data_IF_496120116664
#
_entry.id   IF_496120116664
#
_cell.length_a   1.000
_cell.length_b   1.000
_cell.length_c   1.000
_cell.angle_alpha   90.00
_cell.angle_beta   90.00
_cell.angle_gamma   90.00
#
_symmetry.space_group_name_H-M   'P 1'
#
loop_
_entity.id
_entity.type
_entity.pdbx_description
1 polymer ?
#
# COMPACT_ATOMS: atom_id res chain seq x y z
N UNK A 1 11.06 -10.39 -14.12
CA UNK A 1 10.02 -9.34 -14.05
C UNK A 1 9.81 -9.19 -12.02
N UNK A 2 9.58 -8.04 -11.52
CA UNK A 2 9.20 -8.07 -10.05
C UNK A 2 7.61 -8.04 -9.94
N UNK A 3 6.76 -8.64 -10.09
CA UNK A 3 5.64 -9.12 -10.15
C UNK A 3 4.41 -8.16 -9.35
N UNK A 4 3.91 -7.01 -9.80
CA UNK A 4 3.50 -6.51 -8.73
C UNK A 4 4.04 -5.13 -8.61
N UNK A 5 4.71 -4.72 -9.52
CA UNK A 5 4.86 -2.92 -9.70
C UNK A 5 3.91 -2.11 -10.16
N UNK A 6 2.73 -2.83 -10.11
CA UNK A 6 1.42 -2.14 -10.52
C UNK A 6 0.78 -1.44 -9.46
N UNK A 7 0.71 0.10 -10.23
CA UNK A 7 -0.13 1.11 -9.43
C UNK A 7 -1.43 0.96 -9.41
N UNK A 8 -1.97 0.93 -8.12
CA UNK A 8 -3.00 0.54 -7.56
C UNK A 8 -3.87 1.90 -6.88
N UNK A 9 -5.11 3.00 -7.49
CA UNK A 9 -5.17 4.25 -7.06
C UNK A 9 -5.20 3.84 -5.11
N UNK A 10 -5.92 3.18 -5.22
CA UNK A 10 -6.79 2.69 -3.54
C UNK A 10 -6.15 1.15 -3.17
N UNK A 11 -5.82 0.74 -1.99
CA UNK A 11 -5.11 -0.10 -1.71
C UNK A 11 -5.55 -0.77 -0.31
N UNK A 12 -6.99 -1.15 0.34
CA UNK A 12 -7.62 -1.39 1.15
C UNK A 12 -6.80 -3.03 1.77
N UNK A 13 -6.67 -2.74 2.59
CA UNK A 13 -5.59 -4.29 3.55
C UNK A 13 -6.47 -4.71 4.52
N UNK A 14 -7.24 -5.41 4.71
CA UNK A 14 -8.17 -6.36 5.68
C UNK A 14 -7.32 -7.16 6.44
N UNK A 15 -7.38 -6.14 8.42
CA UNK A 15 -6.53 -7.17 9.10
C UNK A 15 -6.94 -8.60 9.05
N UNK A 16 -6.06 -8.93 9.17
CA UNK A 16 -5.71 -10.71 9.57
C UNK A 16 -5.58 -11.15 10.82
N UNK A 17 -5.93 -12.42 11.57
CA UNK A 17 -5.73 -12.80 13.19
C UNK A 17 -4.22 -12.38 13.67
N UNK A 18 -3.33 -12.19 12.98
CA UNK A 18 -1.80 -11.24 13.49
C UNK A 18 -1.77 -9.96 13.82
N UNK A 19 -2.37 -9.19 13.00
CA UNK A 19 -2.44 -7.64 12.40
C UNK A 19 -2.28 -7.23 13.91
N UNK A 20 -2.48 -7.49 15.05
CA UNK A 20 -1.84 -7.00 16.25
C UNK A 20 -0.50 -6.39 16.35
N UNK A 21 -0.19 -8.29 16.49
CA UNK A 21 1.34 -8.72 16.20
C UNK A 21 1.94 -8.14 15.14
N UNK A 22 1.67 -7.49 14.33
CA UNK A 22 2.24 -7.05 13.31
C UNK A 22 2.70 -5.31 13.61
N UNK A 23 1.10 -4.69 14.54
CA UNK A 23 1.50 -3.53 14.53
C UNK A 23 2.31 -2.60 15.66
N UNK A 24 2.88 -3.81 16.82
CA UNK A 24 3.67 -3.97 17.80
C UNK A 24 5.16 -3.86 17.36
N UNK A 25 5.13 -4.15 16.02
CA UNK A 25 6.83 -3.95 15.66
C UNK A 25 7.21 -2.62 15.34
N UNK A 26 6.63 -1.99 14.42
CA UNK A 26 7.21 -0.56 13.80
C UNK A 26 5.08 -0.07 13.04
N UNK A 27 5.12 0.94 13.49
CA UNK A 27 4.61 2.39 12.51
C UNK A 27 4.73 2.25 11.17
N UNK A 28 6.15 2.00 10.61
CA UNK A 28 6.59 1.69 9.42
C UNK A 28 6.29 0.67 8.73
N UNK A 29 6.77 0.45 7.65
CA UNK A 29 7.03 -0.60 6.52
C UNK A 29 8.19 -1.43 6.91
N UNK A 30 7.99 -2.76 6.44
CA UNK A 30 9.12 -3.59 7.14
C UNK A 30 9.50 -4.09 5.51
N UNK A 31 10.22 -4.29 4.75
CA UNK A 31 10.96 -4.34 3.62
C UNK A 31 10.47 -6.00 3.21
N UNK A 32 9.70 -6.03 1.97
CA UNK A 32 9.90 -7.60 1.92
C UNK A 32 11.09 -8.33 1.33
N UNK A 33 11.82 -7.92 1.04
CA UNK A 33 13.28 -8.58 0.83
C UNK A 33 13.82 -8.84 2.03
N UNK A 34 13.69 -7.75 3.47
CA UNK A 34 14.26 -8.16 5.04
C UNK A 34 13.62 -9.39 5.64
N UNK A 35 12.09 -9.03 4.91
CA UNK A 35 11.45 -10.52 6.15
C UNK A 35 11.65 -11.82 4.69
N UNK A 36 11.78 -12.05 4.00
CA UNK A 36 12.23 -13.15 3.02
C UNK A 36 13.60 -13.53 3.10
N UNK A 37 14.38 -12.61 3.83
CA UNK A 37 16.60 -13.31 4.07
C UNK A 37 16.54 -14.10 4.80
N UNK A 38 17.53 -14.75 5.10
CA UNK A 38 18.07 -15.42 5.60
C UNK A 38 18.72 -15.40 6.94
N UNK A 39 18.49 -13.61 7.83
CA UNK A 39 18.33 -13.98 9.02
C UNK A 39 17.02 -13.83 9.44
N UNK A 40 17.09 -14.08 11.25
CA UNK A 40 16.32 -14.58 11.74
C UNK A 40 16.03 -14.09 12.65
N UNK A 41 15.63 -14.64 13.93
CA UNK A 41 15.71 -13.92 15.12
C UNK A 41 16.58 -15.23 16.24
N UNK A 42 16.83 -16.17 15.82
CA UNK A 42 18.28 -17.12 16.35
C UNK A 42 19.31 -17.08 15.52
N UNK A 43 19.07 -16.93 14.21
CA UNK A 43 20.07 -17.11 13.11
C UNK A 43 20.94 -14.99 12.62
N UNK A 44 21.85 -14.67 13.14
CA UNK A 44 22.54 -13.68 12.43
C UNK A 44 23.68 -14.22 11.36
N UNK A 45 23.31 -13.22 10.48
CA UNK A 45 23.76 -13.84 8.95
C UNK A 45 24.72 -12.64 8.73
N UNK A 46 25.85 -12.57 8.14
CA UNK A 46 26.46 -11.30 7.54
C UNK A 46 25.69 -10.66 6.60
N UNK A 47 26.63 -9.31 6.91
CA UNK A 47 25.55 -8.20 6.23
C UNK A 47 25.32 -8.02 5.11
N UNK A 48 26.33 -8.50 4.10
CA UNK A 48 26.48 -8.42 2.87
C UNK A 48 25.46 -9.66 2.12
N UNK A 49 25.10 -10.89 2.85
CA UNK A 49 24.29 -11.73 2.72
C UNK A 49 22.55 -11.99 3.49
N UNK A 50 22.60 -10.62 4.38
CA UNK A 50 21.20 -10.31 4.66
C UNK A 50 20.34 -10.05 3.58
N UNK A 51 20.53 -10.19 2.86
CA UNK A 51 19.25 -9.44 1.35
C UNK A 51 20.10 -10.05 0.20
N UNK A 52 18.84 -10.95 -0.24
CA UNK A 52 19.05 -11.40 -1.97
C UNK A 52 19.06 -10.41 -2.74
N UNK A 53 20.07 -9.54 -2.96
CA UNK A 53 20.09 -7.95 -3.84
C UNK A 53 21.36 -7.55 -4.57
N UNK A 54 21.27 -6.90 -5.06
CA UNK A 54 22.93 -6.00 -5.69
C UNK A 54 23.00 -5.21 -4.26
N UNK A 55 24.32 -4.67 -4.13
CA UNK A 55 24.88 -4.26 -2.80
C UNK A 55 24.12 -3.34 -2.13
N UNK A 56 24.11 -2.21 -3.40
CA UNK A 56 22.88 -0.82 -2.83
C UNK A 56 21.55 -1.08 -2.33
N UNK A 57 20.85 -2.02 -3.42
CA UNK A 57 19.56 -2.46 -2.82
C UNK A 57 19.87 -3.22 -1.46
N UNK A 58 20.92 -4.20 -1.16
CA UNK A 58 20.94 -4.76 0.10
C UNK A 58 21.44 -3.86 1.18
N UNK A 59 21.99 -2.61 0.84
CA UNK A 59 22.09 -1.31 2.28
C UNK A 59 20.70 -1.04 2.29
N UNK A 60 20.26 -0.39 1.07
CA UNK A 60 18.74 0.55 1.17
C UNK A 60 17.84 -0.63 2.55
N UNK A 61 17.70 -2.11 1.85
CA UNK A 61 16.53 -2.52 2.51
C UNK A 61 16.99 -2.79 4.11
N UNK A 62 18.86 -3.00 4.48
CA UNK A 62 18.80 -3.12 5.90
C UNK A 62 18.58 -1.84 6.71
N UNK A 63 19.01 -0.88 6.18
CA UNK A 63 18.45 0.71 6.53
C UNK A 63 17.26 0.96 6.88
N UNK A 64 16.29 0.51 5.92
CA UNK A 64 14.85 0.45 6.24
C UNK A 64 14.20 -0.26 7.41
N UNK A 65 15.35 -2.03 7.23
CA UNK A 65 14.79 -2.38 8.12
C UNK A 65 15.46 -2.24 10.11
N UNK A 66 16.24 -1.35 9.43
CA UNK A 66 16.81 -1.15 11.00
C UNK A 66 16.23 0.29 11.61
N UNK A 67 15.52 1.24 10.58
CA UNK A 67 14.85 1.70 11.10
C UNK A 67 13.40 1.96 11.56
N UNK A 68 12.61 0.58 10.74
CA UNK A 68 11.89 -0.07 11.67
C UNK A 68 12.11 -1.27 12.64
N UNK A 69 13.18 -0.85 13.40
CA UNK A 69 13.44 -1.99 14.55
C UNK A 69 13.53 -3.54 14.40
N UNK A 70 13.06 -3.93 12.83
CA UNK A 70 12.98 -5.00 12.84
C UNK A 70 14.53 -5.87 12.33
N UNK A 71 15.59 -5.42 11.90
CA UNK A 71 16.75 -5.39 12.41
C UNK A 71 17.63 -4.71 13.53
N UNK A 72 18.65 -5.61 13.87
CA UNK A 72 19.66 -5.23 14.52
C UNK A 72 21.30 -5.97 14.11
N UNK A 73 21.77 -4.99 14.63
CA UNK A 73 23.15 -5.32 14.23
C UNK A 73 24.23 -5.74 15.50
N UNK A 74 24.98 -7.14 14.95
CA UNK A 74 25.94 -7.80 15.75
C UNK A 74 27.39 -7.75 15.39
N UNK A 75 28.12 -7.88 16.18
CA UNK A 75 29.90 -7.47 15.63
C UNK A 75 30.42 -9.45 15.87
N UNK A 76 30.41 -9.79 14.98
CA UNK A 76 31.12 -11.34 15.21
C UNK A 76 32.55 -11.10 14.47
N UNK A 77 33.57 -11.03 15.08
CA UNK A 77 35.11 -11.59 14.18
C UNK A 77 34.84 -10.28 13.70
N UNK A 78 34.99 -9.22 13.98
CA UNK A 78 35.42 -7.91 12.94
C UNK A 78 34.52 -7.67 11.93
N UNK A 79 33.26 -8.38 11.68
CA UNK A 79 32.43 -8.16 10.94
C UNK A 79 30.82 -8.04 11.55
N UNK A 80 30.33 -7.21 10.34
CA UNK A 80 28.65 -6.81 11.27
C UNK A 80 28.01 -8.19 10.32
N UNK A 81 26.72 -8.61 11.15
CA UNK A 81 25.94 -9.32 11.14
C UNK A 81 24.57 -8.92 11.09
N UNK A 82 23.59 -9.30 10.47
CA UNK A 82 22.14 -8.69 10.89
C UNK A 82 21.05 -10.37 11.26
N UNK A 83 20.29 -9.84 12.18
CA UNK A 83 19.14 -10.51 13.14
C UNK A 83 18.67 -10.00 12.62
N UNK A 84 16.59 -10.41 12.84
CA UNK A 84 15.75 -10.09 12.75
C UNK A 84 15.82 -10.12 14.68
N UNK A 85 15.00 -9.19 14.90
CA UNK A 85 14.55 -8.56 16.32
C UNK A 85 13.16 -9.32 17.08
N UNK A 86 12.90 -9.46 16.05
CA UNK A 86 11.00 -10.39 15.92
C UNK A 86 10.54 -11.34 15.15
N UNK A 87 10.03 -12.29 15.41
CA UNK A 87 9.56 -13.04 14.09
C UNK A 87 8.53 -12.24 13.63
N UNK A 88 8.55 -12.14 11.73
CA UNK A 88 7.63 -11.67 11.24
C UNK A 88 6.14 -12.05 11.93
N UNK A 89 5.01 -11.87 11.82
CA UNK A 89 3.47 -12.71 11.90
C UNK A 89 3.51 -13.17 10.57
N UNK A 90 2.90 -14.16 10.61
CA UNK A 90 2.20 -14.80 9.31
C UNK A 90 0.36 -14.67 9.96
N UNK A 91 -0.14 -14.27 8.98
CA UNK A 91 -1.49 -14.15 8.61
C UNK A 91 -2.12 -12.31 9.60
N UNK A 92 -0.95 -11.15 9.12
CA UNK A 92 -1.57 -10.79 9.95
C UNK A 92 -2.70 -9.25 8.68
N UNK A 93 -2.51 -9.94 7.46
CA UNK A 93 -3.37 -9.20 6.81
C UNK A 93 -3.89 -10.64 6.09
N UNK A 94 -5.92 -10.48 6.20
CA UNK A 94 -6.65 -11.45 5.56
C UNK A 94 -6.82 -11.05 3.99
N UNK A 95 -7.33 -9.97 3.67
CA UNK A 95 -7.50 -9.77 2.18
C UNK A 95 -7.04 -8.08 1.85
N UNK A 96 -6.43 -8.12 0.31
CA UNK A 96 -6.39 -7.11 -0.21
C UNK A 96 -6.97 -6.79 -1.01
N UNK A 97 -7.75 -5.41 -1.31
CA UNK A 97 -8.69 -4.65 -2.23
C UNK A 97 -8.14 -3.70 -2.80
N UNK A 98 -8.36 -4.08 -4.14
CA UNK A 98 -7.47 -3.14 -5.29
C UNK A 98 -8.98 -2.13 -5.74
N UNK A 99 -8.57 -1.12 -5.42
CA UNK A 99 -10.11 0.07 -5.65
C UNK A 99 -8.81 1.31 -6.70
N UNK A 100 -9.52 1.18 -7.84
CA UNK A 100 -9.51 2.11 -9.29
C UNK A 100 -10.63 3.30 -9.27
N UNK A 101 -10.04 4.39 -9.00
CA UNK A 101 -10.73 5.49 -8.96
C UNK A 101 -10.84 6.02 -10.86
N UNK A 102 -11.51 6.03 -11.37
CA UNK A 102 -12.18 6.26 -12.51
C UNK A 102 -13.27 7.61 -12.50
N UNK A 103 -13.16 8.42 -12.33
CA UNK A 103 -14.13 9.84 -11.91
C UNK A 103 -14.85 9.81 -13.51
N UNK A 104 -14.07 9.78 -14.78
CA UNK A 104 -14.85 9.82 -16.28
C UNK A 104 -14.89 8.61 -16.43
N UNK A 105 -15.67 7.99 -17.42
CA UNK A 105 -15.82 7.04 -18.21
C UNK A 105 -16.05 6.93 -19.48
N UNK A 106 -15.96 8.27 -19.65
CA UNK A 106 -16.43 8.82 -20.93
C UNK A 106 -14.95 8.69 -22.19
N UNK A 107 -14.04 8.85 -20.95
CA UNK A 107 -12.78 8.80 -21.43
C UNK A 107 -11.46 7.70 -20.74
N UNK A 108 -12.33 6.69 -20.81
CA UNK A 108 -11.22 5.88 -19.83
C UNK A 108 -9.89 5.30 -20.45
N UNK A 109 -9.60 5.77 -21.31
CA UNK A 109 -7.86 5.52 -21.72
C UNK A 109 -7.86 3.90 -21.61
N UNK A 110 -6.27 3.49 -20.88
CA UNK A 110 -6.24 2.11 -20.59
C UNK A 110 -6.95 1.01 -19.48
N UNK A 111 -8.15 1.90 -19.03
CA UNK A 111 -8.71 1.10 -17.60
C UNK A 111 -9.05 0.19 -17.97
N UNK A 112 -9.69 -1.12 -19.18
CA UNK A 112 -9.82 -2.29 -19.26
C UNK A 112 -9.09 -2.96 -19.05
N UNK A 113 -7.77 -2.78 -20.15
CA UNK A 113 -6.88 -3.34 -19.91
C UNK A 113 -5.39 -3.43 -18.68
N UNK A 114 -6.10 -2.22 -17.57
CA UNK A 114 -5.27 -2.20 -16.35
C UNK A 114 -5.92 -3.09 -15.51
N UNK A 115 -7.69 -3.15 -15.70
CA UNK A 115 -8.29 -3.72 -15.09
C UNK A 115 -8.25 -5.62 -15.39
N UNK A 116 -8.00 -5.65 -16.59
CA UNK A 116 -7.90 -7.11 -16.54
C UNK A 116 -6.24 -7.54 -16.69
N UNK A 117 -5.10 -6.77 -16.42
CA UNK A 117 -4.12 -7.52 -16.00
C UNK A 117 -4.45 -7.55 -14.41
N UNK A 118 -5.21 -6.86 -13.43
CA UNK A 118 -5.89 -7.38 -12.17
C UNK A 118 -6.01 -8.45 -11.68
N UNK A 119 -7.21 -8.60 -12.54
CA UNK A 119 -7.95 -10.05 -12.75
C UNK A 119 -6.76 -10.90 -13.07
N UNK A 120 -5.97 -10.96 -14.18
CA UNK A 120 -5.41 -11.97 -14.36
C UNK A 120 -4.14 -12.35 -13.86
N UNK A 121 -3.75 -11.52 -13.39
CA UNK A 121 -2.32 -11.96 -11.86
C UNK A 121 -3.23 -12.35 -10.95
N UNK A 122 -4.20 -11.85 -10.23
CA UNK A 122 -4.92 -12.23 -9.01
C UNK A 122 -3.98 -11.83 -7.53
N UNK A 123 -3.65 -10.71 -7.76
CA UNK A 123 -2.63 -10.06 -6.68
C UNK A 123 -3.82 -9.36 -5.41
N UNK A 124 -4.60 -9.37 -5.53
CA UNK A 124 -5.79 -8.82 -4.79
C UNK A 124 -6.65 -9.63 -4.55
N UNK A 125 -7.83 -9.76 -3.17
CA UNK A 125 -8.33 -10.61 -3.91
C UNK A 125 -9.99 -10.53 -4.08
N UNK A 126 -10.18 -8.87 -4.30
CA UNK A 126 -11.21 -8.20 -4.94
C UNK A 126 -10.73 -6.86 -5.70
N UNK A 127 -11.13 -6.79 -7.44
CA UNK A 127 -10.66 -5.82 -7.70
C UNK A 127 -11.98 -4.36 -8.13
N UNK A 128 -12.11 -3.49 -7.43
CA UNK A 128 -13.28 -2.43 -7.83
C UNK A 128 -13.00 -1.45 -8.56
N UNK A 129 -13.84 -0.95 -9.51
CA UNK A 129 -13.85 0.51 -10.58
C UNK A 129 -14.72 1.14 -9.40
N UNK A 130 -14.42 2.50 -9.19
CA UNK A 130 -15.43 3.32 -8.29
C UNK A 130 -15.32 4.29 -9.72
N UNK A 131 -16.56 5.38 -9.97
CA UNK A 131 -16.79 6.14 -11.12
C UNK A 131 -17.79 7.38 -10.24
N UNK A 132 -17.72 8.38 -10.56
CA UNK A 132 -18.75 9.63 -10.70
C UNK A 132 -19.81 9.27 -11.61
N UNK A 133 -19.20 8.75 -12.90
CA UNK A 133 -20.16 8.62 -14.00
C UNK A 133 -21.25 7.87 -13.75
N UNK A 134 -22.50 7.88 -14.47
CA UNK A 134 -23.52 7.21 -14.72
C UNK A 134 -23.24 5.87 -15.31
N UNK A 135 -23.18 4.83 -14.91
CA UNK A 135 -23.29 3.84 -14.82
C UNK A 135 -23.95 2.91 -16.04
N UNK A 136 -23.71 2.61 -16.86
CA UNK A 136 -24.50 2.46 -18.65
C UNK A 136 -24.37 0.55 -18.74
N UNK A 137 -25.47 -0.31 -19.30
CA UNK A 137 -25.10 -1.10 -19.56
C UNK A 137 -23.73 -1.24 -20.83
N UNK A 138 -23.50 -0.50 -21.84
CA UNK A 138 -22.44 -0.41 -22.35
C UNK A 138 -21.05 0.16 -21.62
N UNK A 139 -21.00 0.96 -20.55
CA UNK A 139 -19.86 0.99 -19.96
C UNK A 139 -19.76 -0.82 -19.15
N UNK A 140 -20.60 -1.05 -18.39
CA UNK A 140 -20.65 -2.56 -17.85
C UNK A 140 -19.97 -3.70 -18.82
N UNK A 141 -20.28 -3.68 -19.91
CA UNK A 141 -19.93 -4.69 -20.88
C UNK A 141 -18.27 -4.58 -21.31
N UNK A 142 -17.32 -3.57 -20.85
CA UNK A 142 -16.34 -3.31 -21.27
C UNK A 142 -15.39 -3.51 -20.08
N UNK A 143 -15.50 -3.99 -19.25
CA UNK A 143 -15.65 -4.14 -17.41
C UNK A 143 -15.49 -5.21 -17.41
N UNK A 144 -14.23 -6.34 -17.03
CA UNK A 144 -13.97 -7.48 -16.60
C UNK A 144 -15.22 -7.85 -15.63
N UNK A 145 -16.19 -9.11 -15.90
CA UNK A 145 -17.29 -9.36 -14.78
C UNK A 145 -16.61 -9.57 -13.56
N UNK A 146 -15.86 -10.18 -13.14
CA UNK A 146 -14.99 -10.34 -12.21
C UNK A 146 -14.77 -9.00 -11.13
N UNK A 147 -14.58 -7.56 -11.77
CA UNK A 147 -14.28 -6.21 -11.17
C UNK A 147 -15.88 -6.36 -10.84
N UNK A 148 -15.77 -5.65 -9.64
CA UNK A 148 -16.86 -4.75 -8.82
C UNK A 148 -17.04 -3.31 -9.46
N UNK A 149 -18.20 -2.64 -9.43
CA UNK A 149 -18.73 -1.17 -9.88
C UNK A 149 -19.62 -0.88 -9.06
N UNK A 150 -18.38 0.29 -8.59
CA UNK A 150 -19.33 1.48 -7.62
C UNK A 150 -19.30 2.42 -8.11
N UNK A 151 -20.61 3.16 -8.01
CA UNK A 151 -21.03 4.71 -8.65
C UNK A 151 -21.48 5.66 -7.48
N UNK A 152 -20.59 6.97 -7.47
CA UNK A 152 -20.31 7.17 -5.94
C UNK A 152 -20.96 9.24 -6.87
N UNK A 153 -21.99 9.50 -6.02
CA UNK A 153 -22.15 10.98 -6.31
C UNK A 153 -21.49 11.90 -4.61
N UNK A 154 -20.54 12.27 -5.53
CA UNK A 154 -19.70 13.19 -4.52
C UNK A 154 -20.60 14.45 -3.88
N UNK A 155 -21.89 14.96 -4.73
CA UNK A 155 -22.53 15.68 -3.41
C UNK A 155 -23.36 15.33 -2.60
N UNK A 156 -23.82 14.24 -2.55
CA UNK A 156 -24.43 13.54 -1.29
C UNK A 156 -23.92 12.65 -0.51
N UNK A 157 -22.05 12.41 -1.10
CA UNK A 157 -21.39 11.07 -0.20
C UNK A 157 -22.14 10.15 -0.13
N UNK A 158 -22.71 9.74 -1.99
CA UNK A 158 -23.57 8.46 -1.13
C UNK A 158 -23.10 7.43 -2.26
N UNK A 159 -22.85 6.28 -2.26
CA UNK A 159 -22.56 5.23 -3.02
C UNK A 159 -23.51 3.92 -3.73
N UNK A 160 -23.40 3.60 -4.67
CA UNK A 160 -24.60 2.87 -5.06
C UNK A 160 -23.95 1.70 -5.33
N UNK A 161 -23.75 0.66 -5.26
CA UNK A 161 -23.36 -0.76 -5.74
C UNK A 161 -23.97 -1.33 -6.91
N UNK A 162 -23.61 -0.79 -8.34
CA UNK A 162 -24.03 -1.32 -9.39
C UNK A 162 -23.18 -3.18 -9.42
N UNK A 163 -22.79 -3.40 -9.53
CA UNK A 163 -21.92 -5.06 -9.62
C UNK A 163 -21.02 -5.02 -8.26
N UNK A 164 -21.27 -5.90 -7.71
CA UNK A 164 -20.89 -6.74 -6.59
C UNK A 164 -18.87 -7.42 -7.33
N UNK A 165 -17.96 -7.24 -6.34
CA UNK A 165 -17.01 -7.47 -7.10
C UNK A 165 -16.78 -9.53 -6.77
N UNK A 166 -16.04 -10.26 -7.97
CA UNK A 166 -16.41 -11.30 -7.88
C UNK A 166 -14.72 -11.17 -6.82
N UNK A 167 -14.76 -12.50 -5.84
CA UNK A 167 -13.59 -13.21 -5.47
C UNK A 167 -12.69 -13.78 -6.18
N UNK A 168 -11.22 -13.08 -6.30
CA UNK A 168 -10.20 -13.73 -7.03
C UNK A 168 -9.68 -14.92 -6.38
N UNK A 169 -8.96 -16.11 -7.40
CA UNK A 169 -8.01 -16.96 -6.78
C UNK A 169 -6.68 -16.67 -6.52
N UNK A 170 -6.35 -16.08 -5.35
CA UNK A 170 -5.04 -15.44 -4.50
C UNK A 170 -3.78 -16.64 -4.79
N UNK A 171 -4.40 -17.73 -4.03
CA UNK A 171 -3.38 -19.19 -4.03
C UNK A 171 -3.22 -19.60 -4.89
N UNK A 172 -3.70 -19.51 -6.20
CA UNK A 172 -3.29 -20.03 -7.27
C UNK A 172 -2.45 -19.26 -8.36
N UNK A 173 -1.82 -20.25 -9.05
CA UNK A 173 -0.55 -19.47 -10.05
C UNK A 173 -1.49 -18.12 -10.69
N UNK A 174 -1.33 -16.75 -11.34
CA UNK A 174 -1.41 -16.33 -12.39
C UNK A 174 -0.74 -15.48 -13.68
N UNK A 175 -1.26 -15.13 -13.88
CA UNK A 175 -0.58 -14.42 -15.42
C UNK A 175 -0.50 -12.73 -15.92
N UNK A 176 0.44 -12.75 -15.70
CA UNK A 176 1.01 -10.91 -15.42
C UNK A 176 0.83 -10.87 -17.84
N UNK A 177 0.47 -10.13 -17.56
CA UNK A 177 -0.35 -9.46 -18.75
C UNK A 177 0.82 -8.35 -19.26
N UNK A 178 2.08 -8.64 -20.39
CA UNK A 178 2.74 -7.99 -20.58
C UNK A 178 2.48 -7.07 -21.80
N UNK A 179 3.64 -7.10 -22.77
CA UNK A 179 2.92 -5.45 -23.96
C UNK A 179 1.84 -6.48 -24.83
N UNK A 180 1.04 -5.57 -25.17
CA UNK A 180 -0.37 -5.39 -26.39
C UNK A 180 0.85 -5.81 -27.94
N UNK A 181 0.90 -6.35 -28.69
CA UNK A 181 1.54 -6.62 -30.09
C UNK A 181 -0.09 -6.67 -30.88
N UNK A 182 0.38 -6.12 -32.05
CA UNK A 182 -0.89 -6.20 -33.46
C UNK A 182 -1.27 -7.33 -33.34
N UNK A 183 -0.85 -8.33 -32.83
CA UNK A 183 -1.19 -10.11 -33.20
C UNK A 183 -1.26 -10.84 -32.06
N UNK A 184 -0.72 -10.49 -31.19
CA UNK A 184 -0.72 -11.22 -29.58
C UNK A 184 -0.29 -10.21 -28.49
N UNK A 185 -0.57 -10.69 -27.14
CA UNK A 185 -0.24 -10.27 -26.03
C UNK A 185 0.78 -11.34 -25.14
N UNK A 186 1.39 -10.54 -24.98
CA UNK A 186 2.89 -10.80 -23.85
C UNK A 186 2.45 -11.69 -22.86
N UNK A 187 2.63 -12.72 -21.99
CA UNK A 187 1.85 -13.43 -20.87
C UNK A 187 3.40 -13.78 -20.47
N UNK A 188 3.27 -13.96 -18.93
CA UNK A 188 4.13 -14.30 -18.33
C UNK A 188 3.34 -14.89 -17.07
N UNK A 189 3.77 -16.30 -16.86
CA UNK A 189 3.19 -17.32 -15.58
C UNK A 189 3.97 -16.31 -14.28
N UNK A 190 3.36 -16.25 -13.12
CA UNK A 190 3.61 -15.81 -11.88
C UNK A 190 3.08 -17.35 -11.05
N UNK A 191 4.34 -17.62 -10.02
CA UNK A 191 3.67 -18.73 -8.87
C UNK A 191 3.06 -18.00 -8.06
N UNK A 192 2.49 -19.29 -7.86
CA UNK A 192 1.69 -19.05 -6.27
C UNK A 192 2.70 -18.23 -4.98
N UNK A 193 4.29 -18.70 -5.07
CA UNK A 193 5.03 -18.47 -4.00
C UNK A 193 5.49 -16.64 -4.30
N UNK A 194 5.62 -16.53 -5.74
CA UNK A 194 5.88 -15.30 -6.15
C UNK A 194 4.64 -14.27 -6.00
N UNK A 195 3.18 -14.43 -6.31
CA UNK A 195 2.52 -14.28 -5.83
C UNK A 195 2.23 -13.69 -4.63
N UNK A 196 2.57 -14.52 -3.95
CA UNK A 196 2.59 -14.28 -1.54
C UNK A 196 3.57 -13.39 -1.49
N UNK A 197 4.43 -13.28 -2.52
CA UNK A 197 6.18 -12.70 -1.33
C UNK A 197 5.28 -10.65 -2.29
N UNK A 198 4.43 -10.99 -3.57
CA UNK A 198 3.75 -9.64 -3.79
C UNK A 198 2.73 -9.27 -3.38
N UNK A 199 1.92 -9.85 -2.39
CA UNK A 199 1.17 -9.71 -1.59
C UNK A 199 1.33 -9.38 -0.53
N UNK A 200 2.66 -9.72 0.36
CA UNK A 200 3.10 -9.12 1.60
C UNK A 200 3.79 -7.66 1.42
N UNK A 201 4.13 -7.81 -0.28
CA UNK A 201 4.68 -6.43 -0.45
C UNK A 201 3.72 -5.03 -0.70
N UNK A 202 2.58 -5.35 -0.63
CA UNK A 202 1.65 -4.59 -1.47
C UNK A 202 0.50 -4.33 0.33
N UNK A 203 0.77 -5.25 0.93
CA UNK A 203 0.24 -5.36 2.50
C UNK A 203 1.23 -4.36 3.44
N UNK A 204 2.36 -4.73 3.46
CA UNK A 204 3.66 -3.69 4.28
C UNK A 204 3.65 -2.14 3.69
N UNK A 205 3.26 -2.10 2.48
CA UNK A 205 3.55 -0.78 1.23
C UNK A 205 2.32 0.10 1.85
N UNK A 206 0.87 -0.57 1.51
CA UNK A 206 -0.25 0.27 2.71
C UNK A 206 -0.23 0.93 4.08
N UNK A 207 0.21 -0.25 4.56
CA UNK A 207 0.82 -0.41 6.02
C UNK A 207 1.64 0.83 6.34
N UNK A 208 2.70 1.14 5.07
CA UNK A 208 3.58 1.87 6.00
C UNK A 208 3.08 3.51 5.54
N UNK A 209 3.14 3.28 3.85
CA UNK A 209 2.45 4.74 3.50
C UNK A 209 1.34 5.31 4.06
N UNK A 210 -0.20 4.19 4.35
CA UNK A 210 -1.30 4.76 4.91
C UNK A 210 -2.28 5.65 3.71
N UNK A 211 -2.65 6.50 4.04
CA UNK A 211 -3.34 7.13 2.94
C UNK A 211 -3.26 8.51 2.86
N UNK A 212 -3.53 9.38 2.47
CA UNK A 212 -3.56 10.96 1.75
C UNK A 212 -2.31 11.28 1.96
N UNK A 213 -1.01 11.04 1.18
CA UNK A 213 0.21 11.43 1.50
C UNK A 213 0.85 12.90 0.52
N UNK A 214 0.33 14.01 0.17
CA UNK A 214 0.43 15.15 -0.63
C UNK A 214 0.64 16.11 0.93
N UNK A 215 1.58 16.76 -0.22
CA UNK A 215 2.31 18.11 0.36
C UNK A 215 0.52 18.83 0.81
N UNK A 216 0.05 20.06 1.53
CA UNK A 216 -0.60 20.82 2.03
C UNK A 216 -0.14 22.41 1.35
N UNK A 217 -1.38 22.91 0.77
CA UNK A 217 -0.70 24.22 -0.07
C UNK A 217 -0.32 25.30 0.78
N UNK A 218 0.65 25.70 0.42
CA UNK A 218 1.06 27.33 1.16
C UNK A 218 -0.14 28.31 0.66
N UNK A 219 -1.14 28.02 1.12
CA UNK A 219 -2.38 29.13 0.76
C UNK A 219 -2.79 29.51 1.96
N UNK A 220 -3.73 30.62 1.98
CA UNK A 220 -4.31 30.95 2.65
C UNK A 220 -5.86 30.72 3.11
N UNK A 221 -6.28 30.07 2.42
CA UNK A 221 -7.18 29.27 1.78
C UNK A 221 -7.99 28.08 2.02
N UNK A 222 -6.20 27.40 2.61
CA UNK A 222 -6.42 26.08 2.21
C UNK A 222 -6.32 25.41 4.06
N UNK A 223 -7.72 24.51 3.82
CA UNK A 223 -7.38 23.71 5.50
C UNK A 223 -7.62 22.40 5.02
N UNK A 224 -7.80 21.81 6.55
CA UNK A 224 -8.17 20.19 6.63
C UNK A 224 -9.18 19.99 6.89
N UNK A 225 -9.65 19.12 6.32
CA UNK A 225 -11.30 18.81 7.08
C UNK A 225 -10.99 17.75 8.03
N UNK A 226 -11.88 17.23 8.95
CA UNK A 226 -11.45 16.67 9.97
C UNK A 226 -11.21 15.04 9.91
N UNK A 227 -11.39 14.69 8.53
CA UNK A 227 -10.49 13.27 7.44
C UNK A 227 -9.57 13.68 7.27
N UNK A 228 -8.86 14.81 6.80
CA UNK A 228 -7.36 14.85 6.64
C UNK A 228 -7.59 15.33 4.98
N UNK A 229 -8.62 15.74 4.13
CA UNK A 229 -8.92 16.11 3.05
C UNK A 229 -8.39 17.48 2.84
N UNK A 230 -7.79 17.65 1.99
CA UNK A 230 -7.58 19.08 1.78
C UNK A 230 -8.71 19.92 1.59
N UNK A 231 -8.80 21.61 1.41
CA UNK A 231 -10.13 21.72 1.53
C UNK A 231 -9.69 23.31 1.32
N UNK A 232 -10.40 24.33 -0.04
CA UNK A 232 -10.35 25.26 -0.13
C UNK A 232 -11.44 26.08 0.11
N UNK A 233 -11.33 26.82 1.62
CA UNK A 233 -12.51 28.17 1.64
C UNK A 233 -12.63 29.02 0.72
N UNK A 234 -12.01 29.34 -0.07
CA UNK A 234 -12.51 30.36 -1.10
C UNK A 234 -13.48 29.55 -2.08
N UNK A 235 -13.67 28.34 -2.31
CA UNK A 235 -13.92 27.97 -3.38
C UNK A 235 -15.49 26.77 -2.47
N UNK A 236 -15.45 27.03 -1.57
CA UNK A 236 -16.26 25.82 -0.67
C UNK A 236 -16.38 24.41 -1.48
N UNK A 237 -14.68 24.00 -1.64
CA UNK A 237 -14.47 22.23 -2.17
C UNK A 237 -13.67 21.59 -1.88
N UNK A 238 -13.74 20.27 -1.22
CA UNK A 238 -11.85 19.58 -1.28
C UNK A 238 -11.56 19.77 -2.51
N UNK A 239 -10.01 19.73 -2.40
CA UNK A 239 -8.99 20.08 -3.57
C UNK A 239 -7.72 18.57 -3.26
N UNK A 240 -7.50 18.51 -4.88
CA UNK A 240 -6.11 18.06 -5.07
C UNK A 240 -5.37 18.30 -4.91
N UNK A 241 -4.17 19.31 -3.77
CA UNK A 241 -3.26 19.70 -3.83
C UNK A 241 -2.19 19.81 -5.14
N UNK A 242 -2.11 18.80 -5.52
CA UNK A 242 -0.72 18.67 -6.77
C UNK A 242 -1.56 18.81 -8.19
N UNK A 243 -2.54 19.25 -8.09
CA UNK A 243 -3.74 19.87 -9.43
C UNK A 243 -4.39 20.87 -8.90
N UNK A 244 -4.84 21.45 -8.17
CA UNK A 244 -6.10 22.09 -7.92
C UNK A 244 -5.47 23.97 -7.15
N UNK A 245 -4.54 23.61 -6.60
CA UNK A 245 -3.95 24.72 -5.90
C UNK A 245 -2.43 25.29 -6.00
N UNK A 246 -1.75 25.49 -6.97
CA UNK A 246 -1.12 26.22 -7.27
C UNK A 246 -0.74 27.66 -7.51
N UNK A 247 -0.27 28.09 -7.71
CA UNK A 247 0.64 29.67 -7.46
C UNK A 247 -0.31 30.48 -8.86
N UNK A 248 -0.86 29.95 -9.78
CA UNK A 248 -1.09 30.67 -10.74
C UNK A 248 -2.70 30.48 -10.65
N UNK A 249 -3.89 30.37 -9.64
CA UNK A 249 -4.98 30.43 -9.19
C UNK A 249 -4.92 31.78 -9.14
N UNK A 250 -6.13 32.12 -9.28
CA UNK A 250 -6.45 33.95 -9.40
C UNK A 250 -6.70 34.11 -7.64
N UNK A 251 -6.77 33.23 -6.81
CA UNK A 251 -7.22 32.92 -5.24
C UNK A 251 -6.14 33.20 -4.56
N UNK A 252 -4.94 32.69 -5.12
CA UNK A 252 -3.84 32.30 -4.36
C UNK A 252 -3.01 33.23 -3.54
N UNK A 253 -3.17 33.05 -2.28
CA UNK A 253 -2.87 34.18 -1.42
C UNK A 253 -1.41 32.99 -0.55
N UNK A 254 -0.28 33.26 -0.24
CA UNK A 254 0.97 32.91 0.20
C UNK A 254 0.51 32.88 1.77
N UNK A 255 0.37 31.65 2.26
CA UNK A 255 0.57 31.31 3.80
C UNK A 255 1.30 29.80 3.69
N UNK A 256 1.69 30.01 5.35
CA UNK A 256 1.95 28.87 5.73
C UNK A 256 0.81 27.51 5.47
N UNK A 257 1.32 26.26 4.79
CA UNK A 257 0.52 25.17 5.17
C UNK A 257 -0.25 24.91 7.07
N UNK A 258 -1.86 24.33 5.93
CA UNK A 258 -2.41 24.48 7.63
C UNK A 258 -1.70 23.02 8.41
N UNK A 259 -1.67 22.90 9.85
CA UNK A 259 -1.38 21.99 10.52
C UNK A 259 -2.12 20.79 10.38
N UNK A 260 -1.56 19.75 10.13
CA UNK A 260 -2.60 18.57 10.61
C UNK A 260 -1.84 17.37 10.93
N UNK A 261 -2.37 16.59 11.72
CA UNK A 261 -1.61 15.70 12.37
C UNK A 261 -1.71 14.23 12.03
N UNK A 262 -1.60 14.16 10.88
CA UNK A 262 -2.17 12.69 10.08
C UNK A 262 -2.12 11.54 11.02
N UNK A 263 -0.75 11.27 11.22
CA UNK A 263 -0.84 10.21 12.41
C UNK A 263 -1.79 9.80 13.25
N UNK A 264 -2.00 10.84 13.75
CA UNK A 264 -2.80 11.39 14.79
C UNK A 264 -4.77 10.54 14.43
N UNK A 265 -4.67 11.13 13.47
CA UNK A 265 -6.05 10.89 12.29
C UNK A 265 -6.28 9.20 11.70
N UNK A 266 -5.25 9.25 11.21
CA UNK A 266 -5.09 7.72 11.35
C UNK A 266 -5.60 6.97 11.82
N UNK A 267 -4.53 7.07 12.90
CA UNK A 267 -4.98 6.09 14.11
C UNK A 267 -6.04 6.06 14.89
N UNK A 268 -7.07 7.18 15.14
CA UNK A 268 -8.05 7.22 15.51
C UNK A 268 -9.38 6.66 14.43
N UNK A 269 -8.86 5.83 13.11
CA UNK A 269 -9.99 5.17 12.05
C UNK A 269 -9.08 4.16 11.60
N UNK A 270 -8.40 3.78 11.57
CA UNK A 270 -7.44 2.43 11.57
C UNK A 270 -7.12 1.90 12.42
N UNK A 271 -6.83 0.54 12.90
CA UNK A 271 -6.73 -0.14 13.62
C UNK A 271 -4.71 -0.01 13.35
N UNK A 272 -4.13 0.75 12.33
CA UNK A 272 -2.78 0.99 12.46
C UNK A 272 -2.48 2.23 14.05
N UNK A 273 -1.19 1.80 14.64
CA UNK A 273 -0.96 2.52 16.07
C UNK A 273 0.27 3.58 15.38
N UNK A 274 0.52 4.78 16.10
CA UNK A 274 1.42 6.07 15.52
C UNK A 274 2.60 5.58 16.53
N UNK A 275 2.35 4.91 18.07
CA UNK A 275 3.59 4.91 18.45
C UNK A 275 3.78 3.49 18.83
N UNK A 276 3.85 2.43 18.67
CA UNK A 276 4.34 0.79 18.57
C UNK A 276 5.18 0.77 19.92
N UNK A 277 4.89 -0.10 20.50
CA UNK A 277 6.16 -0.32 21.82
C UNK A 277 7.29 -0.93 21.12
N UNK A 278 7.47 -0.95 19.95
CA UNK A 278 8.62 -1.50 19.06
C UNK A 278 8.42 -3.26 19.31
N UNK A 279 9.54 -3.69 18.43
CA UNK A 279 10.28 -5.13 18.63
C UNK A 279 11.30 -5.68 19.76
N UNK A 280 11.75 -4.68 20.93
CA UNK A 280 12.63 -4.86 21.66
C UNK A 280 12.12 -4.61 23.10
N UNK A 281 10.94 -4.52 23.25
CA UNK A 281 10.88 -5.24 24.75
C UNK A 281 11.12 -6.41 25.04
N UNK A 282 11.77 -5.77 26.41
CA UNK A 282 13.27 -6.80 26.83
C UNK A 282 12.27 -7.84 26.83
N UNK A 283 12.74 -9.32 26.36
CA UNK A 283 12.69 -10.45 28.10
C UNK A 283 13.14 -10.17 29.32
N UNK A 284 12.36 -9.32 29.96
CA UNK A 284 13.03 -9.53 31.31
C UNK A 284 12.55 -10.96 31.89
N UNK A 285 13.38 -11.78 31.72
CA UNK A 285 13.74 -13.35 32.45
C UNK A 285 15.29 -14.10 32.00
N UNK A 286 15.95 -13.83 31.06
CA UNK A 286 17.10 -14.83 31.20
C UNK A 286 18.59 -13.98 31.77
N UNK A 287 18.15 -13.22 32.78
CA UNK A 287 19.15 -12.68 33.90
C UNK A 287 18.93 -14.04 35.16
N UNK A 288 18.14 -14.48 35.01
CA UNK A 288 17.91 -15.60 35.97
C UNK A 288 18.36 -17.09 35.79
N UNK A 289 18.89 -17.13 34.94
CA UNK A 289 19.85 -18.69 34.80
C UNK A 289 21.19 -18.01 34.71
N UNK A 290 21.79 -18.41 35.99
CA UNK A 290 23.28 -18.16 36.26
C UNK A 290 23.65 -19.05 37.12
#
# INVERSE_FOLDING_TARGET
>A
MNPGRRIIDICGVVPGSSFDTRSMITDERIPERAIAGPAGVGTSVRRSDAVDASPQTTKAVIEQALAADFFTIEHHNGYEHIRQTTRYPTEWFDRIIGIENKPDLKRPGELTRQLQVDISLGLFDAVILATKTHVTRAHLNRIPDAVGVWQFNPDTDNRTIIRQPAELATGTPGIELGSDQSDHTEIHPVSSKEKTRARRRIAERAYGKGWRNYTLPSCAHAETQPDGRPYCTEFDCVINPAQSCDTECPAHTHAEPPQYNKAKVRDARSPWNHDPPGARYRQSGLDRFK
#
